data_IF_170875866684
#
_entry.id   IF_170875866684
#
_cell.length_a   1.000
_cell.length_b   1.000
_cell.length_c   1.000
_cell.angle_alpha   90.00
_cell.angle_beta   90.00
_cell.angle_gamma   90.00
#
_symmetry.space_group_name_H-M   'P 1'
#
loop_
_entity.id
_entity.type
_entity.pdbx_description
1 polymer ?
#
# COMPACT_ATOMS: atom_id res chain seq x y z
N UNK A 1 5.55 -22.30 25.52
CA UNK A 1 7.05 -22.21 25.83
C UNK A 1 6.71 -21.94 27.05
N UNK A 2 5.24 -22.50 28.18
CA UNK A 2 5.65 -22.80 28.95
C UNK A 2 5.85 -24.78 29.46
N UNK A 3 6.64 -24.58 30.44
CA UNK A 3 7.75 -25.79 30.72
C UNK A 3 9.39 -25.86 30.18
N UNK A 4 9.62 -24.79 30.54
CA UNK A 4 11.41 -25.35 29.93
C UNK A 4 11.78 -24.54 30.90
N UNK A 5 12.48 -25.15 32.47
CA UNK A 5 13.34 -24.91 33.26
C UNK A 5 14.54 -25.77 33.18
N UNK A 6 15.94 -24.87 33.05
CA UNK A 6 16.99 -24.90 33.00
C UNK A 6 17.87 -24.19 34.31
N UNK A 7 19.12 -24.79 34.80
CA UNK A 7 19.80 -24.07 35.03
C UNK A 7 21.13 -22.99 34.72
N UNK A 8 21.13 -24.10 33.32
CA UNK A 8 21.71 -22.86 32.76
C UNK A 8 20.80 -22.95 31.03
N UNK A 9 20.32 -21.93 30.28
CA UNK A 9 19.94 -21.64 29.41
C UNK A 9 19.92 -20.68 28.49
N UNK A 10 19.99 -20.61 27.10
CA UNK A 10 20.29 -19.39 26.20
C UNK A 10 18.78 -19.50 25.02
N UNK A 11 18.17 -18.28 24.82
CA UNK A 11 17.01 -18.35 24.32
C UNK A 11 17.08 -17.49 23.49
N UNK A 12 17.34 -17.39 21.98
CA UNK A 12 17.55 -16.79 20.76
C UNK A 12 16.41 -16.24 20.16
N UNK A 13 15.67 -15.02 20.16
CA UNK A 13 14.71 -14.78 19.46
C UNK A 13 14.68 -13.82 18.30
N UNK A 14 14.99 -14.35 17.25
CA UNK A 14 14.95 -13.63 15.85
C UNK A 14 13.58 -12.88 15.55
N UNK A 15 13.74 -11.92 14.72
CA UNK A 15 13.10 -10.98 14.60
C UNK A 15 11.93 -10.32 15.44
N UNK A 16 12.75 -9.78 16.85
CA UNK A 16 11.95 -10.01 17.96
C UNK A 16 11.06 -8.43 18.24
N UNK A 17 11.16 -7.62 17.28
CA UNK A 17 10.46 -6.74 17.12
C UNK A 17 8.91 -6.72 16.90
N UNK A 18 8.98 -8.09 16.08
CA UNK A 18 7.56 -8.67 15.38
C UNK A 18 6.79 -9.98 16.43
N UNK A 19 7.67 -9.66 17.77
CA UNK A 19 6.86 -10.74 18.91
C UNK A 19 5.95 -10.22 19.17
N UNK A 20 5.07 -11.18 19.48
CA UNK A 20 3.89 -10.11 20.85
C UNK A 20 4.30 -10.35 22.17
N UNK A 21 3.63 -9.32 22.82
CA UNK A 21 3.93 -9.10 24.71
C UNK A 21 3.58 -10.80 24.82
N UNK A 22 2.68 -11.34 24.41
CA UNK A 22 2.00 -12.55 25.62
C UNK A 22 2.93 -13.46 25.12
N UNK A 23 3.80 -13.63 23.85
CA UNK A 23 4.55 -14.93 23.68
C UNK A 23 5.79 -14.60 24.11
N UNK A 24 6.20 -12.79 23.93
CA UNK A 24 7.82 -11.98 25.61
C UNK A 24 7.68 -12.18 26.48
N UNK A 25 6.33 -12.48 27.32
CA UNK A 25 6.28 -12.47 28.55
C UNK A 25 6.25 -13.69 28.79
N UNK A 26 5.42 -15.16 28.19
CA UNK A 26 5.68 -16.40 28.60
C UNK A 26 7.63 -16.74 28.56
N UNK A 27 8.05 -15.92 27.37
CA UNK A 27 9.66 -16.52 27.02
C UNK A 27 10.65 -15.87 28.44
N UNK A 28 10.34 -14.62 28.74
CA UNK A 28 10.42 -13.76 30.33
C UNK A 28 10.29 -14.30 31.21
N UNK A 29 9.10 -15.45 31.47
CA UNK A 29 8.79 -15.85 32.54
C UNK A 29 9.22 -17.02 32.67
N UNK A 30 10.40 -17.93 31.49
CA UNK A 30 11.14 -19.35 31.68
C UNK A 30 12.23 -18.85 31.92
N UNK A 31 12.85 -17.17 32.33
CA UNK A 31 14.32 -16.87 32.31
C UNK A 31 14.46 -17.02 33.71
N UNK A 32 13.67 -18.22 34.77
CA UNK A 32 13.76 -17.77 36.16
C UNK A 32 14.90 -18.57 36.65
N UNK A 33 15.92 -19.24 35.96
CA UNK A 33 17.30 -19.90 36.37
C UNK A 33 18.42 -18.89 36.60
N UNK A 34 19.57 -18.91 37.22
CA UNK A 34 20.26 -18.22 37.88
C UNK A 34 21.48 -17.56 36.50
N UNK A 35 21.95 -18.53 35.63
CA UNK A 35 22.23 -18.41 34.64
C UNK A 35 21.77 -18.59 33.00
N UNK A 36 20.35 -17.99 33.37
CA UNK A 36 19.60 -17.66 32.11
C UNK A 36 19.70 -16.87 31.27
N UNK A 37 19.79 -16.75 29.81
CA UNK A 37 20.08 -15.84 29.33
C UNK A 37 19.56 -15.31 27.86
N UNK A 38 18.84 -13.93 27.67
CA UNK A 38 18.22 -13.84 26.26
C UNK A 38 18.56 -12.84 25.37
N UNK A 39 18.65 -13.43 24.08
CA UNK A 39 19.56 -12.84 23.06
C UNK A 39 18.26 -12.73 22.32
N UNK A 40 17.58 -11.06 21.71
CA UNK A 40 16.91 -10.61 20.94
C UNK A 40 17.86 -9.92 19.96
N UNK A 41 17.40 -10.39 18.26
CA UNK A 41 17.75 -9.68 17.42
C UNK A 41 17.06 -9.59 16.03
N UNK A 42 16.94 -8.64 15.67
CA UNK A 42 15.82 -7.64 14.74
C UNK A 42 16.19 -6.75 14.16
N UNK A 43 15.22 -6.28 13.11
CA UNK A 43 14.77 -5.17 12.40
C UNK A 43 14.08 -3.57 13.50
N UNK A 44 14.37 -2.65 13.69
CA UNK A 44 13.86 -1.92 15.16
C UNK A 44 12.41 -1.70 14.49
N UNK A 45 11.46 -2.23 13.58
CA UNK A 45 9.99 -1.91 13.10
C UNK A 45 9.21 -1.29 13.94
N UNK A 46 8.75 -1.18 15.39
CA UNK A 46 8.29 -1.32 16.68
C UNK A 46 8.79 -0.23 16.98
N UNK A 47 7.79 0.78 17.94
CA UNK A 47 8.37 1.66 18.64
C UNK A 47 6.92 1.47 20.59
N UNK A 48 7.22 -0.50 20.19
CA UNK A 48 6.40 -0.78 21.41
C UNK A 48 6.80 -2.18 21.55
N UNK A 49 6.54 -2.63 23.09
CA UNK A 49 6.96 -3.96 22.87
C UNK A 49 8.31 -4.46 23.86
N UNK A 50 8.94 -5.14 24.02
CA UNK A 50 9.79 -5.82 25.18
C UNK A 50 11.62 -5.24 24.27
N UNK A 51 10.99 -5.34 22.82
CA UNK A 51 12.72 -5.46 22.12
C UNK A 51 12.94 -3.95 22.17
N UNK A 52 11.73 -3.10 21.82
CA UNK A 52 11.76 -1.54 21.96
C UNK A 52 12.05 -1.13 23.20
N UNK A 53 11.45 -1.54 24.50
CA UNK A 53 12.27 -1.26 25.89
C UNK A 53 12.88 -1.42 26.01
N UNK A 54 13.71 -3.07 25.81
CA UNK A 54 15.21 -3.20 25.69
C UNK A 54 16.08 -2.08 25.52
N UNK A 55 15.94 -1.10 24.28
CA UNK A 55 16.56 -0.11 24.01
C UNK A 55 16.39 1.07 24.28
N UNK A 56 15.59 1.39 25.32
CA UNK A 56 14.38 2.51 25.42
C UNK A 56 14.21 2.72 27.40
N UNK A 57 13.42 2.31 27.42
CA UNK A 57 12.81 2.28 28.81
C UNK A 57 13.56 1.12 29.98
N UNK A 58 13.72 -0.02 29.77
CA UNK A 58 14.82 -1.18 29.88
C UNK A 58 15.97 -0.98 29.61
N UNK A 59 16.75 0.47 29.11
CA UNK A 59 18.11 -0.40 28.73
C UNK A 59 19.36 -0.40 29.91
N UNK A 60 18.98 -0.33 30.81
CA UNK A 60 19.81 -0.60 32.04
C UNK A 60 19.68 -2.06 31.92
N UNK A 61 18.79 -2.56 31.88
CA UNK A 61 18.12 -4.34 32.29
C UNK A 61 19.21 -5.14 31.03
N UNK A 62 19.72 -4.32 29.87
CA UNK A 62 20.33 -4.65 28.51
C UNK A 62 21.48 -4.36 27.94
N UNK A 63 22.29 -5.65 27.46
CA UNK A 63 23.32 -5.09 26.82
C UNK A 63 22.60 -4.85 25.34
N UNK A 64 22.65 -3.47 24.67
CA UNK A 64 22.14 -3.10 23.52
C UNK A 64 23.59 -3.18 22.96
N UNK A 65 23.26 -3.76 21.41
CA UNK A 65 23.54 -3.56 20.20
C UNK A 65 23.19 -2.97 19.33
N UNK A 66 23.37 -2.17 18.34
CA UNK A 66 23.04 -1.36 16.74
C UNK A 66 24.36 -1.30 15.77
N UNK A 67 23.66 -1.80 15.06
CA UNK A 67 24.13 -2.19 13.41
C UNK A 67 23.61 -1.72 12.59
N UNK A 68 24.19 -0.51 11.85
CA UNK A 68 23.97 0.74 10.72
C UNK A 68 24.14 -0.57 9.51
N UNK A 69 23.42 -0.49 8.48
CA UNK A 69 23.69 -1.13 6.74
C UNK A 69 25.20 -0.61 6.58
N UNK A 70 25.51 0.70 6.91
CA UNK A 70 27.15 1.21 6.63
C UNK A 70 28.37 0.35 7.38
N UNK A 71 27.82 -0.26 8.45
CA UNK A 71 28.82 -0.96 9.15
C UNK A 71 29.20 -2.46 8.74
N UNK A 72 28.04 -2.80 7.32
CA UNK A 72 28.04 -4.24 7.47
C UNK A 72 28.74 -4.20 5.90
N UNK A 73 29.78 -5.10 5.82
CA UNK A 73 30.38 -5.03 4.56
C UNK A 73 29.83 -5.95 3.34
N UNK A 74 28.53 -6.88 3.42
CA UNK A 74 27.93 -7.63 3.01
C UNK A 74 26.69 -6.74 2.31
N UNK A 75 26.37 -5.29 2.65
CA UNK A 75 25.30 -4.09 2.21
C UNK A 75 25.67 -4.00 1.00
N UNK A 76 25.11 -4.00 -0.19
CA UNK A 76 25.52 -3.30 -1.38
C UNK A 76 25.21 -1.68 -1.09
N UNK A 77 26.33 -1.06 -1.61
CA UNK A 77 26.08 0.15 -1.46
C UNK A 77 24.89 1.15 -2.22
N UNK A 78 24.65 0.95 -3.51
CA UNK A 78 23.63 1.28 -4.53
C UNK A 78 22.28 0.83 -3.70
N UNK A 79 21.50 -0.18 -3.22
CA UNK A 79 20.62 0.29 -2.45
C UNK A 79 20.64 0.95 -1.76
N UNK A 80 21.34 1.20 -0.91
CA UNK A 80 21.37 2.17 0.56
C UNK A 80 20.83 3.63 -0.27
N UNK A 81 21.71 4.00 -1.37
CA UNK A 81 21.93 5.35 -2.07
C UNK A 81 20.67 5.70 -2.61
N UNK A 82 19.74 4.46 -2.54
CA UNK A 82 18.16 4.11 -3.87
C UNK A 82 17.72 4.48 -2.74
N UNK A 83 17.50 3.71 -1.05
CA UNK A 83 16.66 4.35 -0.37
C UNK A 83 16.29 5.50 0.22
N UNK A 84 17.49 6.16 0.41
CA UNK A 84 18.09 7.55 0.76
C UNK A 84 17.31 8.17 -0.16
N UNK A 85 17.89 8.35 -1.37
CA UNK A 85 17.05 9.00 -2.91
C UNK A 85 15.73 9.07 -2.95
N UNK A 86 14.72 7.64 -2.62
CA UNK A 86 13.38 7.69 -2.53
C UNK A 86 12.58 8.42 -1.38
N UNK A 87 13.38 7.94 -0.05
CA UNK A 87 12.36 7.73 0.91
C UNK A 87 13.33 8.98 1.86
N UNK A 88 14.43 9.78 1.28
CA UNK A 88 15.56 11.24 2.40
C UNK A 88 15.98 10.25 3.39
N UNK A 89 17.11 10.83 4.05
CA UNK A 89 17.65 10.12 4.90
C UNK A 89 17.36 10.64 6.38
N UNK A 90 16.37 11.77 6.57
CA UNK A 90 15.42 11.31 7.77
C UNK A 90 14.41 10.76 8.07
N UNK A 91 13.92 9.77 6.81
CA UNK A 91 12.52 9.54 6.59
C UNK A 91 12.79 8.31 7.84
N UNK A 92 11.95 7.45 7.95
CA UNK A 92 11.66 6.51 9.53
C UNK A 92 11.90 5.01 8.46
N UNK A 93 12.15 5.05 7.29
CA UNK A 93 12.40 4.11 6.29
C UNK A 93 13.74 4.14 5.95
N UNK A 94 14.39 4.93 6.02
CA UNK A 94 16.07 4.66 6.08
C UNK A 94 16.54 5.15 7.68
N UNK A 95 15.60 5.50 8.72
CA UNK A 95 16.44 5.01 9.91
C UNK A 95 15.51 3.84 10.21
N UNK A 96 15.26 3.07 9.99
CA UNK A 96 15.09 1.48 10.35
C UNK A 96 15.95 0.33 9.42
N UNK A 97 15.86 0.79 8.11
CA UNK A 97 16.87 0.19 6.96
C UNK A 97 18.11 0.16 6.26
N UNK A 98 18.17 1.36 7.43
CA UNK A 98 19.91 1.85 6.97
C UNK A 98 20.63 1.74 8.10
N UNK A 99 19.98 2.90 9.39
CA UNK A 99 20.63 3.19 10.29
C UNK A 99 20.58 2.17 10.93
N UNK A 100 19.48 1.15 11.69
CA UNK A 100 18.69 0.58 12.63
C UNK A 100 18.70 1.21 13.52
N UNK A 101 17.90 1.88 13.24
CA UNK A 101 16.87 3.20 14.42
C UNK A 101 15.81 2.91 14.92
N UNK A 102 15.27 2.84 15.65
CA UNK A 102 13.94 2.96 15.61
C UNK A 102 13.08 4.46 15.08
N UNK A 103 11.67 4.09 14.61
CA UNK A 103 11.04 5.00 13.74
C UNK A 103 11.08 6.41 14.96
N UNK A 104 11.00 7.37 14.47
CA UNK A 104 10.91 8.92 15.29
C UNK A 104 9.51 8.98 16.60
N UNK A 105 8.84 8.04 15.64
CA UNK A 105 6.73 8.28 16.38
C UNK A 105 5.94 7.34 15.97
N UNK A 106 4.67 6.81 16.22
CA UNK A 106 3.92 6.69 15.68
C UNK A 106 3.66 6.85 14.05
N UNK A 107 3.70 5.99 13.38
CA UNK A 107 3.49 6.09 11.89
C UNK A 107 1.87 6.41 12.22
N UNK A 108 1.77 7.79 11.35
CA UNK A 108 0.63 7.94 11.86
C UNK A 108 0.00 7.76 10.11
N UNK A 109 -0.78 8.66 9.24
CA UNK A 109 -1.31 8.52 7.56
C UNK A 109 0.13 7.90 6.80
N UNK A 110 -0.19 6.73 6.10
CA UNK A 110 0.86 6.72 5.11
C UNK A 110 0.63 7.40 4.02
N UNK A 111 -0.30 8.52 4.21
CA UNK A 111 -0.38 9.63 3.02
C UNK A 111 -1.11 10.80 3.27
N UNK A 112 0.14 11.70 3.53
CA UNK A 112 -0.35 12.70 4.17
C UNK A 112 -1.13 13.54 3.47
N UNK A 113 -2.19 14.37 4.68
CA UNK A 113 -3.51 15.11 3.73
C UNK A 113 -2.84 16.58 3.14
N UNK A 114 -1.52 16.82 3.77
CA UNK A 114 -1.31 18.32 3.07
C UNK A 114 -0.76 17.94 1.27
N UNK A 115 -0.49 16.59 0.97
CA UNK A 115 -0.29 16.31 -0.26
C UNK A 115 -1.15 16.02 -0.83
N UNK A 116 -2.24 15.06 -0.11
CA UNK A 116 -3.54 14.99 -0.90
C UNK A 116 -4.49 16.25 -1.35
N UNK A 117 -4.62 17.08 -0.78
CA UNK A 117 -5.41 17.89 -0.35
C UNK A 117 -4.53 19.09 -1.67
N UNK A 118 -3.11 19.24 -1.50
CA UNK A 118 -2.51 19.87 -3.11
C UNK A 118 -2.90 19.16 -4.45
N UNK A 119 -3.32 17.91 -4.46
CA UNK A 119 -3.61 17.09 -5.89
C UNK A 119 -4.79 17.49 -6.12
N UNK A 120 -5.67 18.35 -5.00
CA UNK A 120 -6.94 18.58 -5.39
C UNK A 120 -6.92 20.03 -6.00
N UNK A 121 -6.27 20.69 -5.50
CA UNK A 121 -6.17 21.81 -6.09
C UNK A 121 -5.29 22.21 -7.38
N UNK A 122 -4.71 21.47 -7.48
CA UNK A 122 -3.97 21.69 -8.92
C UNK A 122 -4.59 20.59 -10.22
N UNK A 123 -4.27 21.37 -11.06
CA UNK A 123 -4.99 20.33 -12.36
C UNK A 123 -3.56 20.10 -13.46
N UNK A 124 -3.83 18.98 -13.94
CA UNK A 124 -2.72 18.72 -14.41
C UNK A 124 -3.71 19.47 -16.36
N UNK A 125 -2.29 19.46 -17.47
CA UNK A 125 -2.61 20.05 -18.62
C UNK A 125 -3.97 19.63 -18.98
N UNK A 126 -5.30 19.67 -19.95
CA UNK A 126 -5.92 19.58 -20.55
C UNK A 126 -5.51 18.66 -22.12
N UNK A 127 -4.37 19.34 -22.54
CA UNK A 127 -3.66 19.07 -23.57
C UNK A 127 -3.31 17.57 -23.47
N UNK A 128 -2.43 17.37 -22.34
CA UNK A 128 -2.42 16.48 -21.90
C UNK A 128 -3.39 14.97 -22.03
N UNK A 129 -4.85 15.06 -21.45
CA UNK A 129 -5.43 14.55 -21.39
C UNK A 129 -6.58 14.48 -22.61
N UNK A 130 -6.41 15.10 -23.42
CA UNK A 130 -6.86 15.17 -24.80
C UNK A 130 -6.09 14.28 -26.14
N UNK A 131 -4.63 14.31 -25.89
CA UNK A 131 -4.09 13.49 -26.33
C UNK A 131 -4.18 11.96 -25.92
N UNK A 132 -4.38 11.58 -24.85
CA UNK A 132 -4.70 10.49 -23.96
C UNK A 132 -5.64 9.54 -24.97
N UNK A 133 -5.33 8.66 -25.47
CA UNK A 133 -5.86 7.22 -26.15
C UNK A 133 -6.40 5.93 -25.20
N UNK A 134 -5.89 5.74 -23.79
CA UNK A 134 -6.38 5.32 -23.07
C UNK A 134 -6.84 5.10 -21.79
N UNK A 135 -8.60 5.46 -21.03
CA UNK A 135 -9.08 5.44 -20.14
C UNK A 135 -8.91 4.43 -18.90
N UNK A 136 -8.85 4.52 -17.75
CA UNK A 136 -8.78 3.71 -17.14
C UNK A 136 -10.03 3.55 -16.35
N UNK A 137 -10.20 2.40 -15.57
CA UNK A 137 -11.16 2.43 -14.64
C UNK A 137 -10.77 1.24 -13.25
N UNK A 138 -10.27 1.74 -12.38
CA UNK A 138 -10.17 0.86 -11.25
C UNK A 138 -11.87 0.34 -10.60
N UNK A 139 -11.66 -0.53 -10.08
CA UNK A 139 -13.03 -1.01 -9.33
C UNK A 139 -12.61 -1.52 -8.28
N UNK A 140 -13.51 -1.28 -7.64
CA UNK A 140 -12.90 -2.34 -5.92
C UNK A 140 -14.53 -2.43 -5.55
N UNK A 141 -14.87 -3.95 -5.48
CA UNK A 141 -16.58 -4.68 -5.54
C UNK A 141 -16.81 -5.10 -4.59
N UNK A 142 -17.92 -4.49 -3.84
CA UNK A 142 -18.42 -5.23 -2.79
C UNK A 142 -19.81 -5.57 -3.46
N UNK A 143 -20.52 -7.05 -2.58
CA UNK A 143 -21.52 -7.49 -2.64
C UNK A 143 -22.33 -7.32 -1.44
N UNK A 144 -21.97 -7.52 -0.61
CA UNK A 144 -23.32 -7.57 0.65
C UNK A 144 -22.16 -7.07 2.28
N UNK A 145 -23.35 -5.97 3.14
CA UNK A 145 -22.14 -5.25 3.61
C UNK A 145 -22.70 -3.71 3.76
N UNK A 146 -21.55 -3.84 4.69
CA UNK A 146 -21.41 -1.78 4.59
C UNK A 146 -20.24 -1.18 4.04
N UNK A 147 -19.16 -2.28 3.28
CA UNK A 147 -18.83 -1.62 2.20
C UNK A 147 -19.57 -1.69 0.54
N UNK A 148 -19.11 -0.11 -0.53
CA UNK A 148 -19.54 0.05 -1.23
C UNK A 148 -18.89 -0.24 -2.32
N UNK A 149 -19.45 -0.69 -3.75
CA UNK A 149 -18.81 -0.57 -4.70
C UNK A 149 -18.16 0.56 -5.16
N UNK A 150 -17.42 0.74 -5.71
CA UNK A 150 -16.60 1.93 -6.36
C UNK A 150 -16.08 1.95 -7.56
N UNK A 151 -16.62 3.03 -8.38
CA UNK A 151 -16.42 2.75 -9.96
C UNK A 151 -14.89 3.93 -10.24
N UNK A 152 -14.01 3.75 -10.31
CA UNK A 152 -13.00 4.73 -10.35
C UNK A 152 -12.17 5.24 -11.39
N UNK A 153 -12.97 6.15 -12.03
CA UNK A 153 -12.25 6.35 -13.78
C UNK A 153 -11.12 7.73 -13.69
N UNK A 154 -9.99 7.32 -14.62
CA UNK A 154 -8.93 7.95 -15.02
C UNK A 154 -8.30 8.18 -16.26
N UNK A 155 -7.91 9.12 -16.73
CA UNK A 155 -7.13 9.55 -18.35
C UNK A 155 -6.16 10.13 -17.82
N UNK A 156 -4.99 9.90 -18.25
CA UNK A 156 -3.64 10.22 -18.54
C UNK A 156 -3.54 9.93 -16.45
N UNK A 157 -3.31 10.79 -15.85
CA UNK A 157 -2.75 11.19 -14.46
C UNK A 157 -4.28 12.04 -13.57
N UNK A 158 -4.98 12.35 -14.87
CA UNK A 158 -6.44 13.51 -13.95
C UNK A 158 -7.42 12.24 -13.57
N UNK A 159 -7.31 12.01 -12.49
CA UNK A 159 -9.12 10.97 -11.81
C UNK A 159 -9.62 11.76 -11.78
N UNK A 160 -11.04 11.30 -12.51
CA UNK A 160 -12.16 11.94 -12.51
C UNK A 160 -13.11 11.76 -11.11
N UNK A 161 -14.32 12.38 -11.22
CA UNK A 161 -15.26 11.98 -10.32
C UNK A 161 -15.46 9.81 -10.59
N UNK A 162 -16.00 9.59 -9.31
CA UNK A 162 -16.50 8.06 -9.20
C UNK A 162 -17.45 8.03 -8.80
N UNK A 163 -18.03 6.82 -8.84
CA UNK A 163 -19.27 6.36 -8.76
C UNK A 163 -19.43 5.07 -8.01
N UNK A 164 -20.68 5.48 -6.91
CA UNK A 164 -20.82 4.78 -5.76
C UNK A 164 -22.03 3.80 -5.64
N UNK A 165 -21.73 2.89 -5.20
CA UNK A 165 -23.13 1.53 -5.82
C UNK A 165 -22.82 1.10 -4.23
N UNK A 166 -23.95 1.03 -3.34
CA UNK A 166 -24.68 -0.24 -2.64
C UNK A 166 -25.41 -1.45 -2.73
N UNK A 167 -25.08 -2.63 -2.32
CA UNK A 167 -25.77 -3.39 -1.98
C UNK A 167 -25.97 -3.83 -3.68
N UNK A 168 -25.24 -4.39 -4.50
CA UNK A 168 -25.53 -4.37 -5.93
C UNK A 168 -24.75 -6.12 -6.05
N UNK A 169 -26.00 -6.65 -7.20
CA UNK A 169 -25.08 -8.06 -7.93
C UNK A 169 -23.77 -7.99 -8.63
N UNK A 170 -23.01 -8.83 -8.68
CA UNK A 170 -22.27 -8.89 -9.53
C UNK A 170 -22.52 -8.33 -11.16
N UNK A 171 -23.91 -9.13 -11.65
CA UNK A 171 -24.47 -8.84 -12.80
C UNK A 171 -24.73 -7.28 -13.18
N UNK A 172 -25.23 -6.48 -12.03
CA UNK A 172 -25.53 -5.12 -11.96
C UNK A 172 -24.50 -4.40 -12.09
N UNK A 173 -23.22 -4.64 -11.22
CA UNK A 173 -21.65 -4.15 -11.06
C UNK A 173 -21.12 -3.99 -12.64
N UNK A 174 -20.98 -5.31 -13.34
CA UNK A 174 -20.21 -5.35 -14.56
C UNK A 174 -21.35 -4.79 -15.64
N UNK A 175 -22.27 -4.28 -15.41
CA UNK A 175 -22.93 -3.38 -16.45
C UNK A 175 -22.83 -2.23 -16.02
N UNK A 176 -22.42 -1.48 -15.05
CA UNK A 176 -22.34 -0.46 -14.24
C UNK A 176 -21.06 0.21 -15.22
N UNK A 177 -20.22 -0.73 -14.91
CA UNK A 177 -18.55 -1.11 -15.79
C UNK A 177 -18.45 -0.54 -16.88
N UNK A 178 -19.51 -1.60 -18.08
CA UNK A 178 -19.65 -1.03 -19.08
C UNK A 178 -20.06 -0.06 -19.73
N UNK A 179 -21.14 0.67 -18.80
CA UNK A 179 -21.45 2.11 -18.94
C UNK A 179 -21.08 3.17 -18.85
N UNK A 180 -19.79 3.16 -17.37
CA UNK A 180 -18.65 4.11 -17.44
C UNK A 180 -17.73 3.79 -18.81
N UNK A 181 -17.33 2.78 -18.98
CA UNK A 181 -16.41 2.71 -20.11
C UNK A 181 -17.38 3.24 -21.08
N UNK A 182 -18.30 3.44 -21.79
CA UNK A 182 -19.04 3.68 -22.73
C UNK A 182 -19.03 5.35 -22.69
N UNK A 183 -19.24 5.55 -21.30
CA UNK A 183 -19.40 7.19 -21.06
C UNK A 183 -18.30 7.52 -21.19
N UNK A 184 -16.93 7.12 -20.62
CA UNK A 184 -15.59 8.01 -20.96
C UNK A 184 -15.71 8.02 -22.80
N UNK A 185 -15.36 6.75 -23.28
CA UNK A 185 -15.34 6.98 -24.89
C UNK A 185 -16.22 8.27 -25.59
N UNK A 186 -17.37 8.48 -25.32
CA UNK A 186 -18.02 8.99 -25.78
C UNK A 186 -18.24 10.57 -25.22
N UNK A 187 -17.11 11.02 -24.18
CA UNK A 187 -17.18 12.21 -23.44
C UNK A 187 -15.72 12.90 -24.01
N UNK A 188 -14.64 11.63 -24.34
CA UNK A 188 -13.43 11.88 -24.94
C UNK A 188 -13.40 11.11 -25.67
N UNK A 189 -13.23 12.21 -26.66
CA UNK A 189 -13.47 11.19 -28.55
C UNK A 189 -11.90 10.76 -28.89
N UNK A 190 -10.95 11.02 -28.40
CA UNK A 190 -9.41 10.66 -28.32
C UNK A 190 -9.18 9.38 -27.60
N UNK A 191 -10.37 8.85 -26.66
CA UNK A 191 -9.94 7.41 -26.43
C UNK A 191 -10.85 6.43 -27.04
N UNK A 192 -9.67 5.68 -27.64
CA UNK A 192 -9.98 4.14 -28.35
C UNK A 192 -10.03 2.98 -27.66
N UNK A 193 -9.50 2.97 -26.34
CA UNK A 193 -9.58 2.02 -25.30
C UNK A 193 -9.38 2.00 -24.14
N UNK A 194 -10.27 1.40 -23.38
CA UNK A 194 -10.49 1.46 -21.81
C UNK A 194 -9.84 0.42 -21.18
N UNK A 195 -8.87 0.14 -19.84
CA UNK A 195 -8.63 -0.43 -19.43
C UNK A 195 -9.62 -0.81 -17.88
N UNK A 196 -9.88 -1.80 -17.71
CA UNK A 196 -10.76 -1.88 -16.57
C UNK A 196 -9.67 -2.76 -15.19
N UNK A 197 -9.48 -2.37 -14.31
CA UNK A 197 -9.11 -3.17 -13.09
C UNK A 197 -9.69 -3.45 -12.29
N UNK A 198 -10.42 -4.79 -11.86
CA UNK A 198 -11.28 -5.44 -10.69
C UNK A 198 -10.02 -5.80 -9.70
N UNK A 199 -10.62 -5.42 -7.81
CA UNK A 199 -10.07 -6.05 -6.95
C UNK A 199 -10.92 -7.59 -7.56
N UNK A 200 -9.61 -8.53 -7.69
CA UNK A 200 -10.77 -10.18 -7.95
C UNK A 200 -10.26 -10.78 -6.43
N UNK A 201 -9.96 -9.73 -5.42
CA UNK A 201 -10.06 -10.40 -3.95
C UNK A 201 -11.81 -11.25 -3.63
N UNK A 202 -11.78 -12.56 -3.86
CA UNK A 202 -13.38 -13.06 -3.01
C UNK A 202 -14.49 -12.47 -4.17
N UNK A 203 -15.37 -11.22 -4.37
CA UNK A 203 -16.19 -11.39 -4.80
C UNK A 203 -16.31 -11.16 -6.65
N UNK A 204 -15.13 -10.17 -6.55
CA UNK A 204 -14.38 -9.14 -7.77
C UNK A 204 -14.40 -10.33 -9.22
N UNK A 205 -14.21 -11.87 -8.72
CA UNK A 205 -13.98 -12.68 -10.06
C UNK A 205 -15.21 -12.80 -10.69
N UNK A 206 -16.05 -12.75 -9.64
CA UNK A 206 -17.32 -13.21 -10.67
C UNK A 206 -17.79 -11.69 -11.60
N UNK A 207 -17.01 -10.75 -11.18
CA UNK A 207 -17.33 -9.52 -12.04
C UNK A 207 -16.14 -9.43 -13.14
N UNK A 208 -15.00 -9.88 -12.89
CA UNK A 208 -14.02 -9.97 -14.36
C UNK A 208 -14.07 -11.11 -15.12
N UNK A 209 -14.56 -12.05 -14.66
CA UNK A 209 -15.46 -13.27 -15.77
C UNK A 209 -16.37 -12.93 -16.49
N UNK A 210 -17.35 -11.83 -16.02
CA UNK A 210 -18.49 -11.98 -16.38
C UNK A 210 -18.17 -11.03 -17.68
N UNK A 211 -17.05 -9.57 -17.37
CA UNK A 211 -16.64 -8.64 -18.16
C UNK A 211 -15.99 -9.27 -18.90
N UNK A 212 -14.90 -9.94 -19.35
CA UNK A 212 -14.11 -10.82 -20.09
C UNK A 212 -15.21 -11.21 -21.42
N UNK A 213 -16.30 -11.82 -21.08
CA UNK A 213 -17.27 -12.65 -21.25
C UNK A 213 -18.10 -11.70 -22.44
N UNK A 214 -18.31 -10.54 -21.82
CA UNK A 214 -18.88 -9.29 -22.13
C UNK A 214 -18.47 -8.66 -23.43
N UNK A 215 -16.97 -8.19 -22.84
CA UNK A 215 -15.93 -7.69 -24.38
C UNK A 215 -15.54 -8.66 -25.07
N UNK A 216 -15.71 -9.99 -25.20
CA UNK A 216 -15.33 -10.94 -26.32
C UNK A 216 -16.56 -10.80 -27.35
N UNK A 217 -17.84 -11.48 -26.55
CA UNK A 217 -19.27 -11.30 -27.22
C UNK A 217 -19.57 -9.96 -28.08
N UNK A 218 -19.38 -9.37 -27.10
CA UNK A 218 -19.87 -7.63 -27.78
C UNK A 218 -18.61 -6.90 -29.04
N UNK A 219 -17.76 -7.20 -28.79
CA UNK A 219 -15.93 -6.59 -29.38
C UNK A 219 -15.93 -5.46 -28.81
N UNK A 220 -15.80 -4.72 -27.43
CA UNK A 220 -15.72 -3.60 -26.87
C UNK A 220 -14.17 -3.87 -26.88
N UNK A 221 -14.16 -2.29 -26.87
CA UNK A 221 -12.32 -1.82 -27.16
C UNK A 221 -12.08 -1.97 -25.74
N UNK A 222 -12.32 -3.16 -24.93
CA UNK A 222 -12.31 -2.65 -23.32
C UNK A 222 -11.45 -4.22 -23.00
N UNK A 223 -10.33 -3.72 -22.33
CA UNK A 223 -9.46 -4.68 -21.78
C UNK A 223 -10.04 -4.81 -20.16
N UNK A 224 -10.21 -6.18 -19.91
CA UNK A 224 -10.18 -6.58 -17.88
C UNK A 224 -9.02 -6.92 -17.60
N UNK A 225 -8.18 -6.92 -16.08
CA UNK A 225 -7.53 -7.44 -15.41
C UNK A 225 -8.15 -7.52 -13.80
N UNK A 226 -8.17 -8.53 -13.30
CA UNK A 226 -8.00 -9.13 -12.22
C UNK A 226 -7.01 -8.72 -11.18
N UNK A 227 -6.99 -8.42 -10.18
CA UNK A 227 -6.02 -7.59 -9.48
C UNK A 227 -6.03 -8.68 -8.24
N UNK A 228 -5.33 -9.06 -7.59
CA UNK A 228 -4.98 -9.67 -6.51
C UNK A 228 -4.42 -9.05 -5.41
N UNK A 229 -4.79 -7.86 -4.85
CA UNK A 229 -4.31 -7.33 -3.46
C UNK A 229 -3.76 -8.03 -2.78
N UNK A 230 -3.98 -9.04 -1.99
CA UNK A 230 -3.40 -9.67 -1.33
C UNK A 230 -2.02 -10.43 -2.20
N UNK A 231 -1.54 -10.63 -3.50
CA UNK A 231 -0.56 -11.16 -3.85
C UNK A 231 0.77 -10.52 -3.49
N UNK A 232 1.86 -10.92 -3.73
CA UNK A 232 3.48 -10.83 -3.64
C UNK A 232 3.72 -9.41 -4.26
N UNK A 233 4.11 -8.15 -3.61
CA UNK A 233 4.40 -7.46 -4.45
C UNK A 233 5.76 -7.47 -5.35
N UNK A 234 6.23 -6.52 -6.31
CA UNK A 234 6.91 -6.97 -7.22
C UNK A 234 8.42 -5.80 -6.75
N UNK A 235 7.65 -4.73 -6.13
CA UNK A 235 9.20 -3.73 -5.61
C UNK A 235 8.73 -4.83 -4.14
N UNK A 236 10.32 -4.86 -3.23
CA UNK A 236 10.74 -5.55 -2.16
C UNK A 236 10.31 -4.11 -1.12
N UNK A 237 9.62 -3.45 -0.95
CA UNK A 237 10.05 -2.24 -0.12
C UNK A 237 8.36 -2.51 0.61
N UNK A 238 7.59 -2.86 0.00
CA UNK A 238 6.16 -3.34 -0.02
C UNK A 238 6.05 -5.12 0.35
N UNK A 239 5.01 -4.90 0.93
CA UNK A 239 4.58 -6.88 1.96
C UNK A 239 3.35 -7.04 0.44
N UNK A 240 2.65 -6.84 -0.05
CA UNK A 240 1.66 -7.02 -0.70
C UNK A 240 1.70 -5.99 -1.60
N UNK A 241 0.71 -6.70 -3.31
CA UNK A 241 0.42 -5.43 -4.48
C UNK A 241 -0.30 -4.26 -3.78
N UNK A 242 -1.30 -4.72 -2.86
CA UNK A 242 -2.51 -3.48 -2.39
C UNK A 242 -1.69 -2.34 -1.59
N UNK A 243 -0.68 -2.67 -1.36
CA UNK A 243 0.20 -2.06 -0.27
C UNK A 243 1.39 -0.99 -1.08
N UNK A 244 1.77 -1.61 -2.40
CA UNK A 244 2.42 -1.50 -3.15
C UNK A 244 1.59 -0.50 -4.58
N UNK A 245 0.52 -0.45 -4.53
CA UNK A 245 -0.54 0.30 -5.32
C UNK A 245 -0.92 1.83 -4.90
N UNK A 246 -0.70 1.70 -3.38
CA UNK A 246 -1.36 2.61 -3.01
C UNK A 246 0.45 3.63 -2.42
N UNK A 247 1.65 3.02 -2.52
CA UNK A 247 2.85 3.47 -2.80
C UNK A 247 2.86 4.09 -3.82
N UNK A 248 2.48 3.83 -4.78
CA UNK A 248 2.59 4.36 -6.26
C UNK A 248 1.64 5.37 -6.00
N UNK A 249 0.78 6.12 -5.40
CA UNK A 249 -0.11 6.66 -5.51
C UNK A 249 0.37 7.96 -4.63
N UNK A 250 1.25 7.46 -3.55
CA UNK A 250 2.20 8.69 -2.43
C UNK A 250 3.29 8.70 -3.32
N UNK A 251 3.64 8.33 -3.39
CA UNK A 251 5.14 8.92 -5.07
C UNK A 251 4.41 9.57 -5.64
N UNK A 252 3.40 9.84 -6.69
CA UNK A 252 3.03 10.48 -7.54
C UNK A 252 2.50 12.26 -6.63
N UNK A 253 1.98 11.94 -5.46
CA UNK A 253 1.10 13.22 -4.38
C UNK A 253 2.51 13.51 -4.23
N UNK A 254 3.47 13.03 -3.56
CA UNK A 254 4.43 13.77 -2.93
C UNK A 254 5.89 14.48 -4.45
N UNK A 255 5.39 13.72 -5.49
CA UNK A 255 6.13 14.43 -6.60
C UNK A 255 5.30 15.61 -6.93
N UNK A 256 4.10 15.81 -6.87
CA UNK A 256 3.00 17.07 -7.01
C UNK A 256 3.52 18.31 -5.94
N UNK A 257 4.18 17.84 -4.78
CA UNK A 257 5.07 18.73 -3.89
C UNK A 257 6.58 19.29 -4.32
N UNK A 258 6.79 18.42 -4.63
CA UNK A 258 8.08 18.99 -5.37
C UNK A 258 7.96 19.58 -6.78
N UNK A 259 7.13 19.09 -7.75
CA UNK A 259 6.61 20.01 -8.89
C UNK A 259 6.17 21.10 -8.95
N UNK A 260 5.27 21.33 -7.37
CA UNK A 260 4.96 23.30 -6.68
C UNK A 260 5.96 23.76 -6.54
N UNK A 261 6.90 23.36 -5.79
CA UNK A 261 8.15 23.81 -5.49
C UNK A 261 8.55 24.13 -6.12
N UNK A 262 9.49 24.02 -7.32
CA UNK A 262 9.50 24.13 -8.67
C UNK A 262 9.04 24.89 -9.80
N UNK A 263 7.36 25.26 -9.14
CA UNK A 263 6.93 26.13 -10.44
C UNK A 263 6.57 25.28 -11.71
N UNK A 264 6.64 23.80 -11.03
CA UNK A 264 6.43 22.71 -12.80
C UNK A 264 4.96 22.03 -12.84
N UNK A 265 4.43 21.62 -13.82
CA UNK A 265 3.10 21.17 -13.96
C UNK A 265 2.95 20.00 -12.78
N UNK A 266 1.40 19.65 -12.11
CA UNK A 266 1.59 18.47 -11.19
C UNK A 266 1.50 17.21 -11.81
N UNK A 267 1.46 16.38 -11.55
CA UNK A 267 2.01 14.97 -11.97
C UNK A 267 0.89 14.20 -11.59
N UNK A 268 -0.39 14.41 -10.97
CA UNK A 268 -1.43 13.61 -10.27
C UNK A 268 -2.03 14.77 -9.95
N UNK A 269 -3.85 14.75 -10.82
CA UNK A 269 -4.81 15.77 -10.26
C UNK A 269 -5.64 14.59 -9.49
N UNK A 270 -6.47 15.31 -8.62
CA UNK A 270 -7.65 14.29 -7.95
C UNK A 270 -8.56 15.57 -7.69
N UNK A 271 -10.04 14.46 -7.87
CA UNK A 271 -10.81 14.82 -7.78
C UNK A 271 -11.70 15.53 -6.09
N UNK A 272 -11.73 17.05 -5.78
CA UNK A 272 -11.87 17.31 -4.72
C UNK A 272 -13.02 16.63 -3.89
N UNK A 273 -13.18 15.77 -3.14
CA UNK A 273 -13.96 15.21 -3.12
C UNK A 273 -13.30 14.94 -1.29
N UNK A 274 -14.30 14.97 -0.38
CA UNK A 274 -13.94 15.14 1.34
C UNK A 274 -13.88 13.38 1.73
N UNK A 275 -14.74 12.45 0.80
CA UNK A 275 -14.49 11.32 1.43
C UNK A 275 -13.16 10.83 1.02
N UNK A 276 -12.93 11.09 -0.50
CA UNK A 276 -11.78 10.57 -1.13
C UNK A 276 -10.72 10.93 0.15
N UNK A 277 -9.87 12.18 0.09
CA UNK A 277 -9.02 12.63 0.92
C UNK A 277 -9.24 12.08 2.22
N UNK A 278 -10.12 11.83 2.74
CA UNK A 278 -10.28 11.52 4.01
C UNK A 278 -10.04 9.69 4.11
N UNK A 279 -10.13 9.53 3.39
CA UNK A 279 -9.61 7.61 2.85
C UNK A 279 -8.08 7.85 2.57
N UNK A 280 -7.82 8.83 1.59
CA UNK A 280 -6.46 8.57 1.42
C UNK A 280 -5.07 9.29 2.45
N UNK A 281 -5.51 9.72 3.36
CA UNK A 281 -5.12 10.45 4.52
C UNK A 281 -5.30 9.80 5.87
N UNK A 282 -6.27 8.76 6.21
CA UNK A 282 -6.50 8.17 7.52
C UNK A 282 -5.71 6.93 7.95
N UNK A 283 -5.35 6.43 6.42
CA UNK A 283 -4.93 4.87 6.53
C UNK A 283 -3.58 4.75 7.24
N UNK A 284 -3.32 3.85 8.31
CA UNK A 284 -1.81 4.27 8.58
C UNK A 284 -1.13 2.81 7.99
N UNK A 285 0.15 2.92 8.46
CA UNK A 285 1.27 1.47 7.82
C UNK A 285 1.89 1.15 9.04
N UNK A 286 2.66 0.02 8.97
CA UNK A 286 3.50 -0.78 10.07
C UNK A 286 4.77 -1.28 9.04
N UNK A 287 6.26 -1.04 9.59
CA UNK A 287 6.62 -2.45 8.91
C UNK A 287 6.71 -3.77 9.34
N UNK A 288 7.17 -4.43 8.61
CA UNK A 288 7.03 -5.98 8.37
C UNK A 288 8.04 -6.79 9.25
N UNK A 289 8.09 -7.50 10.37
CA UNK A 289 9.56 -8.23 10.34
C UNK A 289 10.44 -8.16 9.32
N UNK A 290 10.18 -8.53 8.64
CA UNK A 290 11.01 -8.45 6.67
C UNK A 290 11.28 -6.76 6.46
N UNK A 291 11.27 -6.03 7.16
CA UNK A 291 11.26 -4.31 7.02
C UNK A 291 10.29 -4.00 5.33
N UNK A 292 9.29 -5.15 5.17
CA UNK A 292 8.36 -4.41 4.33
C UNK A 292 7.54 -3.21 4.89
N UNK A 293 6.96 -2.54 3.92
CA UNK A 293 5.53 -1.62 4.52
C UNK A 293 4.43 -2.23 4.22
N UNK A 294 3.68 -2.25 4.93
CA UNK A 294 2.61 -2.99 5.15
C UNK A 294 1.18 -1.85 5.56
N UNK A 295 0.36 -1.76 4.87
CA UNK A 295 -0.59 -1.18 5.21
C UNK A 295 -1.82 -1.38 5.92
N UNK A 296 -2.13 -0.69 6.80
CA UNK A 296 -3.55 -1.44 7.90
C UNK A 296 -4.29 -1.95 7.47
N UNK A 297 -4.91 -3.24 7.57
CA UNK A 297 -6.32 -4.14 7.04
C UNK A 297 -7.27 -3.37 7.69
N UNK A 298 -8.29 -3.33 6.58
CA UNK A 298 -9.58 -3.21 6.65
C UNK A 298 -9.97 -3.31 8.22
N UNK A 299 -10.13 -4.40 8.48
CA UNK A 299 -10.39 -4.12 10.12
C UNK A 299 -9.74 -4.20 11.10
N UNK A 300 -8.24 -2.95 11.05
CA UNK A 300 -7.90 -2.76 11.97
C UNK A 300 -8.46 -1.18 11.74
N UNK A 301 -8.72 -0.56 10.93
CA UNK A 301 -9.37 0.77 10.82
C UNK A 301 -10.53 0.47 10.98
N UNK A 302 -11.73 -0.40 11.22
CA UNK A 302 -12.85 -0.67 11.77
C UNK A 302 -12.84 -0.61 13.35
N UNK A 303 -11.61 -1.16 14.12
CA UNK A 303 -11.50 -1.19 15.04
C UNK A 303 -11.24 0.71 15.90
N UNK A 304 -10.79 0.83 14.98
CA UNK A 304 -11.15 2.68 15.03
C UNK A 304 -11.44 3.34 14.86
N UNK A 305 -12.75 2.60 14.10
CA UNK A 305 -14.06 3.28 13.90
C UNK A 305 -13.58 4.40 12.75
N UNK A 306 -12.88 3.61 11.74
CA UNK A 306 -12.95 4.68 10.49
C UNK A 306 -13.27 3.74 9.33
N UNK A 307 -14.10 4.14 8.53
CA UNK A 307 -14.46 2.92 7.34
C UNK A 307 -13.51 2.23 6.62
N UNK A 308 -14.31 1.51 5.73
CA UNK A 308 -13.34 0.98 4.78
C UNK A 308 -12.76 1.91 3.49
N UNK A 309 -11.77 2.02 3.57
CA UNK A 309 -11.38 2.81 2.17
C UNK A 309 -11.31 2.45 0.64
N UNK A 310 -12.42 2.06 0.58
CA UNK A 310 -13.03 1.26 -0.90
C UNK A 310 -12.77 2.35 -2.23
N UNK A 311 -13.27 4.21 -1.97
CA UNK A 311 -12.89 4.75 -2.70
C UNK A 311 -10.99 4.86 -2.79
N UNK A 312 -10.48 4.66 -1.89
CA UNK A 312 -8.89 5.27 -1.96
C UNK A 312 -8.45 4.04 -2.91
N UNK A 313 -8.71 2.43 -2.49
CA UNK A 313 -8.68 1.30 -2.88
C UNK A 313 -8.89 1.17 -4.20
N UNK A 314 -10.37 1.57 -5.08
CA UNK A 314 -10.69 1.81 -6.00
C UNK A 314 -9.59 2.97 -6.98
N UNK A 315 -9.06 3.87 -6.94
CA UNK A 315 -8.43 5.09 -6.86
C UNK A 315 -7.00 4.11 -7.39
N UNK A 316 -6.54 3.55 -6.35
CA UNK A 316 -5.44 2.67 -6.73
C UNK A 316 -5.44 1.77 -7.82
N UNK A 317 -6.10 1.14 -7.81
CA UNK A 317 -6.50 0.37 -9.18
C UNK A 317 -6.75 0.89 -10.38
N UNK A 318 -7.26 2.20 -10.21
CA UNK A 318 -7.38 2.68 -11.63
C UNK A 318 -5.51 3.16 -11.95
N UNK A 319 -4.82 3.30 -11.02
CA UNK A 319 -3.85 3.95 -11.23
C UNK A 319 -2.48 2.13 -11.31
N UNK A 320 -3.08 1.64 -11.65
CA UNK A 320 -2.46 0.56 -11.73
C UNK A 320 -2.16 -0.13 -12.91
N UNK A 321 -0.55 0.04 -13.37
CA UNK A 321 -0.47 -0.30 -14.75
C UNK A 321 0.08 -1.75 -14.63
N UNK A 322 -0.74 -3.12 -15.23
CA UNK A 322 -0.33 -4.39 -15.07
C UNK A 322 0.81 -4.43 -15.83
N UNK A 323 2.16 -5.19 -15.51
CA UNK A 323 2.99 -5.61 -16.74
C UNK A 323 2.48 -6.21 -17.82
N UNK A 324 2.80 -5.45 -19.11
CA UNK A 324 2.80 -5.94 -20.43
C UNK A 324 2.93 -7.06 -20.88
N UNK A 325 1.63 -8.44 -20.90
CA UNK A 325 2.09 -9.35 -21.63
C UNK A 325 3.17 -9.05 -22.80
N UNK A 326 4.04 -9.40 -23.01
CA UNK A 326 4.30 -9.24 -24.04
C UNK A 326 4.56 -10.77 -24.50
N UNK A 327 4.02 -11.44 -24.63
CA UNK A 327 4.05 -12.79 -25.54
C UNK A 327 5.28 -12.88 -26.67
N UNK A 328 6.19 -13.28 -25.95
CA UNK A 328 7.01 -13.57 -26.94
C UNK A 328 6.87 -14.76 -27.91
N UNK A 329 6.41 -13.88 -29.39
CA UNK A 329 6.63 -14.87 -30.26
C UNK A 329 7.49 -15.42 -30.78
N UNK A 330 8.30 -16.77 -30.44
CA UNK A 330 9.46 -17.26 -30.85
C UNK A 330 9.01 -17.30 -32.44
N UNK A 331 9.70 -17.33 -33.14
CA UNK A 331 9.87 -17.36 -34.73
C UNK A 331 10.42 -18.39 -35.11
#
# INVERSE_FOLDING_TARGET
MQGFHEDHMLIVVDEASGVSDPIMEAILGTLSGFDNKLLMCGNPNNIEGVFYDSHNSDRDKYRVHKVSSYDSKRTNKDNIEMILKKYGKESDVARVRIFGEFPKGALDSFISLETVELATEKQISDSLVNKTTVAHIGVDVARYGDDSTILFPRIATRALEYEKYSKRSTMETTGYVINMAKNLMSQYPSIDKVMIKVDDTGVGGGVTDRLEELIEDKHYPFEVFGVNNGSTSEDDFYDNLGTQLWGNIKEMLEENMTANLNGEQPVIELPSDSSLIKELSTRKFKMTSRSRIRLESKDDMKKRNIGSPDIADALALAFYEPPSHYQFIQF
#
